data_IF_555494029490
#
_entry.id   IF_555494029490
#
_cell.length_a   1.000
_cell.length_b   1.000
_cell.length_c   1.000
_cell.angle_alpha   90.00
_cell.angle_beta   90.00
_cell.angle_gamma   90.00
#
_symmetry.space_group_name_H-M   'P 1'
#
loop_
_entity.id
_entity.type
_entity.pdbx_description
1 polymer ?
#
# COMPACT_ATOMS: atom_id res chain seq x y z
N UNK A 1 48.33 -19.46 59.41
CA UNK A 1 48.41 -20.24 58.97
C UNK A 1 46.87 -19.94 57.67
N UNK A 2 47.82 -19.40 56.85
CA UNK A 2 47.96 -19.94 55.25
C UNK A 2 46.34 -20.33 54.98
N UNK A 3 46.10 -20.16 54.12
CA UNK A 3 45.74 -19.18 53.02
C UNK A 3 44.41 -19.38 52.61
N UNK A 4 43.95 -17.93 52.26
CA UNK A 4 42.67 -17.49 50.93
C UNK A 4 43.41 -16.88 49.24
N UNK A 5 42.98 -17.84 48.45
CA UNK A 5 43.38 -17.19 46.88
C UNK A 5 42.33 -18.09 45.93
N UNK A 6 41.74 -17.74 45.26
CA UNK A 6 41.93 -16.91 44.22
C UNK A 6 41.09 -16.34 43.06
N UNK A 7 40.65 -15.42 43.44
CA UNK A 7 40.51 -14.14 42.18
C UNK A 7 41.01 -14.41 41.11
N UNK A 8 41.21 -14.63 39.90
CA UNK A 8 42.22 -13.90 39.03
C UNK A 8 41.77 -14.97 37.56
N UNK A 9 40.49 -14.55 36.57
CA UNK A 9 41.29 -14.70 35.08
C UNK A 9 40.36 -13.50 34.37
N UNK A 10 40.75 -12.02 34.82
CA UNK A 10 39.98 -10.79 33.60
C UNK A 10 41.44 -11.24 32.72
N UNK A 11 41.12 -10.99 31.35
CA UNK A 11 42.10 -10.76 30.06
C UNK A 11 41.15 -10.33 28.99
N UNK A 12 41.40 -9.13 28.33
CA UNK A 12 41.06 -8.75 27.27
C UNK A 12 41.66 -9.03 26.61
N UNK A 13 41.83 -7.86 25.43
CA UNK A 13 41.52 -7.93 23.84
C UNK A 13 42.30 -8.98 23.17
N UNK A 14 41.59 -9.21 21.45
CA UNK A 14 42.97 -9.52 20.48
C UNK A 14 42.36 -8.52 19.59
N UNK A 15 42.84 -7.93 18.89
CA UNK A 15 42.83 -7.16 17.71
C UNK A 15 42.62 -7.33 16.76
N UNK A 16 41.77 -6.46 15.92
CA UNK A 16 42.07 -6.47 14.35
C UNK A 16 43.28 -7.20 13.26
N UNK A 17 42.47 -7.80 12.59
CA UNK A 17 43.56 -7.95 10.72
C UNK A 17 42.41 -7.76 9.63
N UNK A 18 42.86 -6.99 9.21
CA UNK A 18 42.00 -6.08 7.99
C UNK A 18 42.24 -7.75 7.20
N UNK A 19 41.42 -8.23 5.96
CA UNK A 19 41.08 -8.77 4.64
C UNK A 19 40.53 -8.45 3.57
N UNK A 20 41.15 -7.88 2.96
CA UNK A 20 40.71 -7.17 1.34
C UNK A 20 41.44 -8.16 0.30
N UNK A 21 40.26 -8.86 -0.13
CA UNK A 21 40.33 -9.43 -1.41
C UNK A 21 39.03 -9.33 -1.74
N UNK A 22 39.28 -8.73 -3.07
CA UNK A 22 37.92 -8.52 -4.47
C UNK A 22 38.28 -9.98 -4.75
N UNK A 23 36.69 -9.86 -5.27
CA UNK A 23 36.18 -11.39 -6.02
C UNK A 23 34.76 -11.50 -5.98
N UNK A 24 34.24 -10.71 -7.50
CA UNK A 24 33.06 -11.48 -8.50
C UNK A 24 32.64 -12.11 -7.88
N UNK A 25 31.37 -13.24 -7.48
CA UNK A 25 30.83 -14.20 -7.63
C UNK A 25 29.39 -14.30 -8.05
N UNK A 26 29.93 -14.20 -9.59
CA UNK A 26 28.33 -14.17 -9.99
C UNK A 26 28.14 -15.49 -9.71
N UNK A 27 26.21 -15.22 -9.18
CA UNK A 27 25.81 -16.66 -9.00
C UNK A 27 25.41 -16.97 -10.58
N UNK A 28 25.66 -18.18 -11.19
CA UNK A 28 25.12 -18.96 -12.39
C UNK A 28 23.14 -19.71 -12.17
N UNK A 29 22.34 -18.58 -11.80
CA UNK A 29 21.19 -19.40 -12.36
C UNK A 29 21.11 -20.32 -13.71
N UNK A 30 20.79 -21.35 -13.01
CA UNK A 30 20.39 -22.91 -13.53
C UNK A 30 19.28 -23.15 -13.24
N UNK A 31 18.29 -22.97 -14.85
CA UNK A 31 16.72 -23.53 -14.61
C UNK A 31 16.99 -25.05 -15.57
N UNK A 32 17.17 -26.09 -14.89
CA UNK A 32 16.72 -27.04 -15.91
C UNK A 32 15.58 -28.81 -14.78
N UNK A 33 14.48 -28.71 -16.01
CA UNK A 33 13.42 -29.23 -15.66
C UNK A 33 13.81 -30.74 -14.99
N UNK A 34 12.78 -31.01 -14.27
CA UNK A 34 12.52 -32.61 -13.56
C UNK A 34 12.16 -33.30 -14.50
N UNK A 35 12.99 -33.91 -15.74
CA UNK A 35 12.56 -34.97 -16.72
C UNK A 35 13.64 -36.47 -16.60
N UNK A 36 13.60 -37.17 -15.26
CA UNK A 36 14.25 -38.22 -15.49
C UNK A 36 13.70 -39.00 -14.14
N UNK A 37 12.30 -39.70 -14.23
CA UNK A 37 11.99 -40.67 -14.02
C UNK A 37 11.81 -41.45 -14.57
N UNK A 38 13.32 -42.77 -14.04
CA UNK A 38 13.26 -44.22 -14.27
C UNK A 38 12.05 -45.22 -14.53
N UNK A 39 11.99 -46.06 -16.06
CA UNK A 39 11.18 -46.53 -16.25
C UNK A 39 11.31 -48.08 -15.64
N UNK A 40 10.36 -48.22 -15.06
CA UNK A 40 10.07 -49.57 -14.28
C UNK A 40 9.69 -50.71 -15.59
N UNK A 41 11.34 -51.33 -14.84
CA UNK A 41 11.67 -52.62 -15.82
C UNK A 41 10.48 -53.60 -15.75
N UNK A 42 9.95 -54.17 -16.31
CA UNK A 42 9.15 -55.07 -17.05
C UNK A 42 10.22 -56.48 -17.31
N UNK A 43 9.88 -57.56 -16.37
CA UNK A 43 10.22 -58.87 -15.86
C UNK A 43 10.22 -59.94 -16.70
N UNK A 44 10.61 -60.21 -17.80
CA UNK A 44 10.55 -61.70 -18.57
C UNK A 44 10.93 -63.17 -17.33
N UNK A 45 9.72 -63.35 -17.96
CA UNK A 45 9.62 -65.07 -16.92
C UNK A 45 11.01 -66.00 -17.58
N UNK A 46 10.92 -66.34 -16.40
CA UNK A 46 12.66 -67.57 -16.37
C UNK A 46 12.15 -69.17 -16.27
N UNK A 47 11.91 -69.91 -17.17
CA UNK A 47 12.20 -71.51 -17.15
C UNK A 47 12.87 -72.08 -16.22
N UNK A 48 12.84 -72.87 -15.01
CA UNK A 48 13.94 -73.32 -14.29
C UNK A 48 14.04 -74.70 -15.52
N UNK A 49 15.14 -75.79 -15.13
CA UNK A 49 15.30 -76.02 -13.40
C UNK A 49 16.54 -76.64 -13.45
N UNK A 50 17.08 -76.38 -12.19
CA UNK A 50 17.68 -77.30 -11.49
C UNK A 50 18.13 -76.39 -9.57
N UNK A 51 17.89 -77.07 -8.45
CA UNK A 51 17.92 -76.90 -7.26
C UNK A 51 19.47 -77.59 -6.21
N UNK A 52 20.19 -77.32 -5.56
CA UNK A 52 19.04 -76.94 -4.46
C UNK A 52 19.81 -75.89 -3.38
N UNK A 53 19.43 -75.34 -2.47
CA UNK A 53 20.09 -74.38 -1.20
C UNK A 53 20.25 -73.11 -0.95
N UNK A 54 19.14 -72.24 -0.74
CA UNK A 54 19.54 -71.72 0.76
C UNK A 54 18.21 -70.50 1.17
N UNK A 55 18.12 -70.30 2.86
CA UNK A 55 17.58 -69.56 3.28
C UNK A 55 15.79 -69.28 3.29
N UNK A 56 15.26 -69.73 4.36
CA UNK A 56 13.44 -69.19 3.93
C UNK A 56 13.64 -67.85 3.28
N UNK A 57 12.76 -68.15 2.07
CA UNK A 57 12.04 -67.03 1.80
C UNK A 57 10.91 -66.39 2.83
N UNK A 58 11.12 -65.52 3.44
CA UNK A 58 10.51 -64.31 3.99
C UNK A 58 9.50 -63.73 3.34
N UNK A 59 8.09 -64.11 3.69
CA UNK A 59 6.80 -63.67 2.62
C UNK A 59 7.08 -62.09 3.44
N UNK A 60 7.70 -60.90 2.98
CA UNK A 60 7.67 -59.83 3.26
C UNK A 60 6.03 -59.13 3.18
N UNK A 61 5.00 -59.42 3.87
CA UNK A 61 4.07 -58.79 4.02
C UNK A 61 4.52 -57.36 4.23
N UNK A 62 3.87 -56.51 3.12
CA UNK A 62 4.01 -55.38 3.18
C UNK A 62 2.96 -54.74 4.63
N UNK A 63 3.30 -53.84 5.37
CA UNK A 63 2.49 -53.62 6.44
C UNK A 63 1.01 -52.85 5.73
N UNK A 64 0.10 -53.84 5.92
CA UNK A 64 -0.91 -53.58 5.62
C UNK A 64 -1.70 -52.18 6.64
N UNK A 65 -1.35 -51.16 5.69
CA UNK A 65 -1.92 -50.14 5.89
C UNK A 65 -3.13 -50.48 6.40
N UNK A 66 -3.60 -50.33 7.79
CA UNK A 66 -5.16 -50.41 7.68
C UNK A 66 -5.53 -49.16 6.83
N UNK A 67 -6.99 -48.59 6.39
CA UNK A 67 -7.24 -47.58 5.58
C UNK A 67 -8.07 -46.87 7.19
N UNK A 68 -6.67 -46.68 7.68
CA UNK A 68 -7.46 -45.22 8.75
C UNK A 68 -8.63 -44.61 7.94
N UNK A 69 -9.36 -44.46 8.34
CA UNK A 69 -10.57 -43.49 8.09
C UNK A 69 -10.10 -41.88 8.29
N UNK A 70 -9.04 -41.59 7.97
CA UNK A 70 -8.69 -40.32 8.45
C UNK A 70 -10.04 -39.01 7.91
N UNK A 71 -10.84 -38.88 9.23
CA UNK A 71 -11.81 -38.23 9.13
C UNK A 71 -11.01 -36.67 8.60
N UNK A 72 -11.10 -36.61 7.13
CA UNK A 72 -10.47 -35.43 6.67
C UNK A 72 -11.74 -34.05 7.15
N UNK A 73 -11.04 -33.18 8.02
CA UNK A 73 -11.63 -31.51 8.28
C UNK A 73 -12.25 -30.89 6.83
N UNK A 74 -13.29 -30.22 7.28
CA UNK A 74 -13.70 -29.11 5.81
C UNK A 74 -12.62 -28.59 5.31
N UNK A 75 -12.69 -28.74 3.64
CA UNK A 75 -11.61 -27.67 3.08
C UNK A 75 -12.28 -26.30 3.20
N UNK A 76 -11.12 -25.33 3.19
CA UNK A 76 -11.71 -24.06 3.21
C UNK A 76 -12.81 -24.10 2.39
N UNK A 77 -13.43 -22.82 2.05
CA UNK A 77 -14.46 -22.13 0.93
C UNK A 77 -13.48 -21.77 0.02
N UNK A 78 -13.74 -21.26 -1.44
CA UNK A 78 -13.08 -20.85 -2.31
C UNK A 78 -12.85 -18.86 -1.53
N UNK A 79 -11.67 -18.37 -1.60
CA UNK A 79 -11.51 -16.91 -1.42
C UNK A 79 -11.39 -17.01 0.26
N UNK A 80 -11.67 -17.94 1.21
CA UNK A 80 -11.71 -17.86 2.54
C UNK A 80 -10.19 -17.58 2.98
N UNK A 81 -9.27 -17.96 2.13
CA UNK A 81 -8.07 -18.05 2.83
C UNK A 81 -7.58 -16.36 2.58
N UNK A 82 -7.85 -16.20 1.14
CA UNK A 82 -7.30 -14.64 0.91
C UNK A 82 -7.90 -13.69 1.90
N UNK A 83 -9.17 -13.78 1.79
CA UNK A 83 -9.88 -12.86 3.16
C UNK A 83 -9.29 -13.10 4.53
N UNK A 84 -9.01 -14.15 4.45
CA UNK A 84 -8.42 -14.36 6.07
C UNK A 84 -7.02 -13.26 5.92
N UNK A 85 -6.10 -13.61 5.19
CA UNK A 85 -4.98 -12.48 5.19
C UNK A 85 -4.75 -11.08 5.16
N UNK A 86 -5.96 -10.45 4.36
CA UNK A 86 -6.87 -9.27 4.20
C UNK A 86 -7.33 -9.02 5.16
N UNK A 87 -7.67 -9.68 6.15
CA UNK A 87 -9.24 -9.08 7.47
C UNK A 87 -7.93 -7.99 7.85
N UNK A 88 -8.59 -7.06 8.50
CA UNK A 88 -8.28 -6.37 9.21
C UNK A 88 -8.71 -6.28 10.77
N UNK A 89 -8.96 -5.76 11.76
CA UNK A 89 -9.13 -5.85 12.83
C UNK A 89 -8.77 -4.84 13.64
N UNK A 90 -9.81 -3.82 13.76
CA UNK A 90 -9.72 -2.17 14.21
C UNK A 90 -9.88 -2.08 16.35
N UNK A 91 -10.42 -3.03 16.91
CA UNK A 91 -10.65 -3.31 17.99
C UNK A 91 -9.99 -4.54 18.80
N UNK A 92 -9.35 -4.66 20.25
CA UNK A 92 -8.97 -4.88 20.88
C UNK A 92 -9.69 -5.47 22.66
N UNK A 93 -10.62 -6.18 22.85
CA UNK A 93 -11.33 -6.02 24.14
C UNK A 93 -9.71 -5.56 24.99
N UNK A 94 -8.91 -6.60 25.32
CA UNK A 94 -8.22 -7.00 25.83
C UNK A 94 -7.59 -5.27 26.19
N UNK A 95 -7.15 -4.35 25.33
CA UNK A 95 -6.40 -3.27 25.56
C UNK A 95 -6.93 -2.33 26.27
N UNK A 96 -6.53 -1.33 27.02
CA UNK A 96 -6.52 -1.03 28.03
C UNK A 96 -7.42 0.45 27.58
N UNK A 97 -8.21 1.37 27.62
CA UNK A 97 -8.84 2.18 27.62
C UNK A 97 -8.16 3.66 28.20
N UNK A 98 -7.03 4.08 27.15
CA UNK A 98 -5.95 5.27 27.28
C UNK A 98 -7.14 6.50 27.46
N UNK A 99 -6.83 7.25 29.14
CA UNK A 99 -7.92 8.14 29.57
C UNK A 99 -6.94 9.54 28.74
N UNK A 100 -8.40 10.11 28.55
CA UNK A 100 -8.21 11.35 27.96
C UNK A 100 -7.43 11.59 26.31
N UNK A 101 -7.80 10.53 25.89
CA UNK A 101 -7.55 10.23 23.99
C UNK A 101 -8.86 10.98 23.62
N UNK A 102 -9.05 12.16 22.98
CA UNK A 102 -9.24 13.10 22.55
C UNK A 102 -9.85 12.09 20.60
N UNK A 103 -11.00 12.40 20.09
CA UNK A 103 -11.60 11.83 19.01
C UNK A 103 -11.30 13.16 18.11
N UNK A 104 -10.95 12.10 16.56
CA UNK A 104 -10.55 13.70 15.64
C UNK A 104 -11.90 14.30 15.24
N UNK A 105 -11.84 15.56 15.28
CA UNK A 105 -12.79 17.10 14.41
C UNK A 105 -12.25 17.14 13.12
N UNK A 106 -12.93 17.77 12.29
CA UNK A 106 -12.29 18.84 11.21
C UNK A 106 -10.67 19.27 11.55
N UNK A 107 -11.01 20.09 12.44
CA UNK A 107 -9.62 21.29 12.50
C UNK A 107 -8.46 20.24 13.49
N UNK A 108 -8.70 19.33 13.75
CA UNK A 108 -7.89 18.75 14.44
C UNK A 108 -6.38 18.30 14.16
N UNK A 109 -6.48 17.98 12.93
CA UNK A 109 -5.34 17.56 11.69
C UNK A 109 -4.56 19.11 11.08
N UNK A 110 -5.24 19.71 11.57
CA UNK A 110 -5.05 21.72 10.87
C UNK A 110 -4.16 21.91 11.94
N UNK A 111 -4.32 21.75 13.35
CA UNK A 111 -4.04 22.45 14.21
C UNK A 111 -1.99 22.19 14.57
N UNK A 112 -1.06 23.02 14.48
CA UNK A 112 0.12 22.28 15.37
C UNK A 112 0.32 22.47 16.53
N UNK A 113 -0.90 22.61 17.62
CA UNK A 113 -0.34 22.65 18.85
C UNK A 113 -0.90 20.83 19.35
N UNK A 114 -1.72 20.29 18.12
CA UNK A 114 -2.11 18.88 17.89
C UNK A 114 -0.39 17.96 18.09
N UNK A 115 0.23 18.25 17.04
CA UNK A 115 1.97 17.96 17.51
C UNK A 115 2.19 17.18 18.33
N UNK A 116 2.44 15.45 17.92
CA UNK A 116 2.93 14.75 18.92
C UNK A 116 1.60 14.15 19.62
N UNK A 117 0.49 14.73 19.46
CA UNK A 117 -0.44 13.98 20.04
C UNK A 117 -1.01 13.08 18.99
N UNK A 118 -1.81 11.96 19.68
CA UNK A 118 -2.74 10.92 19.80
C UNK A 118 -4.48 10.86 19.55
N UNK A 119 -4.79 10.96 18.35
CA UNK A 119 -6.13 11.24 18.46
C UNK A 119 -6.52 9.85 17.65
N UNK A 120 -7.88 10.00 18.12
CA UNK A 120 -8.72 8.61 17.96
C UNK A 120 -9.60 8.88 16.60
N UNK A 121 -10.22 8.03 15.97
CA UNK A 121 -10.75 8.37 14.54
C UNK A 121 -12.58 8.01 14.90
N UNK A 122 -12.99 8.57 14.33
CA UNK A 122 -14.29 8.95 14.67
C UNK A 122 -15.21 7.72 14.27
N UNK A 123 -16.06 6.56 14.61
CA UNK A 123 -16.67 5.59 14.37
C UNK A 123 -17.20 5.59 13.11
N UNK A 124 -18.07 6.44 12.51
CA UNK A 124 -18.05 7.17 11.27
C UNK A 124 -17.52 7.35 10.08
N UNK A 125 -16.31 7.43 10.31
CA UNK A 125 -15.01 7.87 9.74
C UNK A 125 -14.02 6.36 9.66
N UNK A 126 -14.66 5.44 10.71
CA UNK A 126 -13.65 4.40 11.27
C UNK A 126 -14.95 3.29 9.69
N UNK A 127 -15.51 3.13 9.43
CA UNK A 127 -16.39 3.02 8.30
C UNK A 127 -15.95 3.22 7.17
N UNK A 128 -16.15 4.71 6.55
CA UNK A 128 -15.94 5.52 5.19
C UNK A 128 -14.45 4.57 5.16
N UNK A 129 -13.48 4.53 5.76
CA UNK A 129 -11.72 4.69 5.94
C UNK A 129 -11.65 2.60 5.30
N UNK A 130 -12.55 2.09 6.29
CA UNK A 130 -12.56 0.37 6.03
C UNK A 130 -13.40 0.22 4.51
N UNK A 131 -14.67 0.79 3.89
CA UNK A 131 -15.19 0.52 2.56
C UNK A 131 -14.42 1.05 1.86
N UNK A 132 -13.31 2.30 1.77
CA UNK A 132 -11.91 2.59 0.50
C UNK A 132 -10.90 1.43 1.23
N UNK A 133 -10.80 0.44 1.74
CA UNK A 133 -9.51 -0.40 2.25
C UNK A 133 -8.63 0.09 2.55
N UNK A 134 -8.42 1.53 3.34
CA UNK A 134 -7.58 1.60 3.36
C UNK A 134 -6.46 1.91 4.54
N UNK A 135 -7.18 1.22 5.64
CA UNK A 135 -6.19 0.23 6.32
C UNK A 135 -5.79 -0.89 5.85
N UNK A 136 -4.46 -1.37 6.20
CA UNK A 136 -3.69 -2.30 5.41
C UNK A 136 -3.67 -3.18 6.65
N UNK A 137 -3.64 -4.44 6.51
CA UNK A 137 -3.38 -5.94 7.23
C UNK A 137 -1.96 -5.73 7.91
N UNK A 138 -0.79 -5.15 7.57
CA UNK A 138 0.31 -5.07 7.91
C UNK A 138 0.29 -4.38 9.14
N UNK A 139 -0.83 -2.86 9.31
CA UNK A 139 -0.56 -2.02 10.21
C UNK A 139 -1.29 -2.78 11.59
N UNK A 140 -0.55 -2.70 12.62
CA UNK A 140 -0.80 -3.37 14.08
C UNK A 140 -2.50 -2.54 14.98
N UNK A 141 -3.17 -2.52 14.19
CA UNK A 141 -4.43 -1.94 14.36
C UNK A 141 -5.14 -2.44 15.83
N UNK A 142 -5.68 -4.12 15.58
CA UNK A 142 -5.81 -5.12 16.27
C UNK A 142 -4.52 -4.91 17.67
N UNK A 143 -4.20 -4.57 17.99
CA UNK A 143 -3.28 -4.40 19.48
C UNK A 143 -3.89 -3.10 20.20
N UNK A 144 -4.79 -2.13 19.94
CA UNK A 144 -5.77 -1.34 20.57
C UNK A 144 -7.15 -1.24 20.45
N UNK A 145 -7.28 -0.42 21.62
CA UNK A 145 -8.70 -0.44 21.50
C UNK A 145 -9.97 0.30 20.77
N UNK A 146 -9.16 1.52 20.33
CA UNK A 146 -9.78 1.94 19.27
C UNK A 146 -8.50 2.13 18.32
N UNK A 147 -9.08 2.39 17.03
CA UNK A 147 -8.11 2.80 15.88
C UNK A 147 -7.83 4.48 16.18
N UNK A 148 -6.41 4.61 16.64
CA UNK A 148 -5.70 6.07 16.50
C UNK A 148 -4.49 6.43 15.95
N UNK A 149 -4.45 7.25 15.83
CA UNK A 149 -3.05 8.49 14.89
C UNK A 149 -2.37 9.27 15.86
N UNK A 150 -1.07 8.83 15.23
CA UNK A 150 -0.39 10.20 15.78
C UNK A 150 -0.10 11.39 14.94
N UNK A 151 -0.37 12.55 14.96
CA UNK A 151 -0.69 14.17 14.33
C UNK A 151 1.10 14.32 14.67
N UNK A 152 1.42 14.28 13.12
CA UNK A 152 3.16 14.43 12.91
C UNK A 152 3.08 15.87 12.34
N UNK A 153 4.04 16.27 12.24
CA UNK A 153 4.69 17.66 11.53
C UNK A 153 4.06 17.56 10.40
N UNK A 154 4.42 16.56 9.40
CA UNK A 154 4.29 16.19 8.25
C UNK A 154 2.71 15.89 7.97
N UNK A 155 1.99 16.12 8.82
CA UNK A 155 0.32 15.65 8.51
C UNK A 155 -0.34 17.30 8.59
N UNK A 156 0.36 18.16 9.56
CA UNK A 156 0.15 19.58 9.59
C UNK A 156 0.31 20.20 8.37
N UNK A 157 1.44 19.73 7.79
CA UNK A 157 1.84 20.27 6.58
C UNK A 157 1.10 19.99 5.44
N UNK A 158 1.17 18.95 5.50
CA UNK A 158 0.03 18.09 3.91
C UNK A 158 -1.28 18.99 4.47
N UNK A 159 -2.04 18.91 5.34
CA UNK A 159 -3.30 19.27 5.48
C UNK A 159 -3.69 20.80 5.30
N UNK A 160 -2.63 21.46 5.79
CA UNK A 160 -2.54 23.24 5.34
C UNK A 160 -2.67 23.44 4.16
N UNK A 161 -1.68 22.30 3.21
CA UNK A 161 -1.67 22.65 1.53
C UNK A 161 -2.82 22.00 1.12
N UNK A 162 -3.32 20.93 1.19
CA UNK A 162 -4.86 20.80 1.66
C UNK A 162 -6.02 22.40 1.02
N UNK A 163 -6.04 22.28 2.09
CA UNK A 163 -6.59 23.38 2.79
C UNK A 163 -6.43 24.80 1.89
N UNK A 164 -5.39 25.33 1.53
CA UNK A 164 -5.12 26.01 0.55
C UNK A 164 -5.19 26.06 -0.53
N UNK A 165 -5.25 24.74 -1.05
CA UNK A 165 -5.65 24.44 -2.41
C UNK A 165 -7.15 24.26 -3.09
N UNK A 166 -7.85 23.33 -2.19
CA UNK A 166 -9.42 24.10 -2.22
C UNK A 166 -9.47 25.23 -1.82
N UNK A 167 -9.44 26.43 -0.78
CA UNK A 167 -9.33 27.50 -0.72
C UNK A 167 -9.02 28.78 -2.18
N UNK A 168 -7.93 27.94 -2.91
CA UNK A 168 -8.31 28.86 -3.70
C UNK A 168 -8.36 27.89 -5.35
N UNK A 169 -8.99 27.36 -4.61
CA UNK A 169 -9.57 26.25 -5.86
C UNK A 169 -8.37 25.60 -7.19
N UNK A 170 -7.28 25.65 -6.47
CA UNK A 170 -6.74 25.03 -7.16
C UNK A 170 -6.02 23.58 -6.79
N UNK A 171 -5.32 23.04 -7.79
CA UNK A 171 -5.20 20.87 -7.28
C UNK A 171 -3.59 21.14 -6.46
N UNK A 172 -3.75 20.66 -5.81
CA UNK A 172 -2.36 19.94 -5.04
C UNK A 172 -2.36 19.07 -5.37
N UNK A 173 -0.85 19.16 -6.23
CA UNK A 173 -0.02 17.50 -6.84
C UNK A 173 0.88 17.06 -5.81
N UNK A 174 1.03 16.03 -4.98
CA UNK A 174 1.52 15.56 -4.22
C UNK A 174 2.03 14.21 -3.89
N UNK A 175 3.44 13.90 -4.43
CA UNK A 175 4.25 12.56 -3.63
C UNK A 175 4.58 12.52 -2.52
N UNK A 176 4.30 11.27 -2.10
CA UNK A 176 4.55 10.79 -0.68
C UNK A 176 5.66 10.26 -0.93
N UNK A 177 7.15 10.52 -0.34
CA UNK A 177 8.15 9.55 -0.57
C UNK A 177 9.23 9.27 0.63
N UNK A 178 10.29 8.13 1.03
CA UNK A 178 10.23 7.73 2.47
C UNK A 178 10.87 6.70 2.03
N UNK A 179 11.67 6.60 3.60
CA UNK A 179 12.14 5.00 3.72
C UNK A 179 10.39 4.01 4.13
N UNK A 180 11.40 2.58 3.94
CA UNK A 180 10.54 1.10 4.50
C UNK A 180 9.49 1.76 5.98
N UNK A 181 8.38 1.60 5.74
CA UNK A 181 7.79 1.62 7.19
C UNK A 181 7.88 3.13 7.83
N UNK A 182 7.79 3.90 6.78
CA UNK A 182 7.99 5.55 7.61
C UNK A 182 6.49 5.92 7.77
N UNK A 183 5.52 5.65 7.26
CA UNK A 183 4.21 5.94 7.79
C UNK A 183 3.73 6.35 6.40
N UNK A 184 3.64 6.07 5.49
CA UNK A 184 3.67 6.74 3.97
C UNK A 184 1.43 6.58 3.64
N UNK A 185 1.39 5.25 3.96
CA UNK A 185 0.60 4.73 3.72
C UNK A 185 -0.90 5.87 5.11
N UNK A 186 -0.29 5.41 6.02
CA UNK A 186 -0.57 6.29 7.22
C UNK A 186 -1.22 7.64 7.42
N UNK A 187 -0.47 8.52 6.38
CA UNK A 187 -0.22 9.54 6.22
C UNK A 187 -1.28 10.01 5.00
N UNK A 188 -1.26 9.07 4.31
CA UNK A 188 -2.73 9.35 2.96
C UNK A 188 -3.83 8.41 3.95
N UNK A 189 -3.65 7.87 4.53
CA UNK A 189 -5.40 7.95 5.92
C UNK A 189 -5.25 8.68 6.18
N UNK A 190 -4.67 9.72 6.78
CA UNK A 190 -4.57 11.33 7.48
C UNK A 190 -5.16 12.25 6.47
N UNK A 191 -4.81 11.91 5.19
CA UNK A 191 -5.62 12.83 4.16
C UNK A 191 -6.91 12.76 3.85
N UNK A 192 -7.12 11.22 3.84
CA UNK A 192 -8.42 11.00 3.73
C UNK A 192 -9.51 10.94 5.12
N UNK A 193 -8.99 10.83 6.01
CA UNK A 193 -9.89 11.21 7.51
C UNK A 193 -10.51 12.98 7.26
N UNK A 194 -9.15 13.53 7.23
CA UNK A 194 -9.79 14.93 7.10
C UNK A 194 -10.50 15.75 6.28
N UNK A 195 -10.43 14.74 4.63
CA UNK A 195 -11.03 14.93 3.87
C UNK A 195 -12.98 14.88 3.96
N UNK A 196 -13.09 13.35 4.37
CA UNK A 196 -14.22 13.19 4.90
C UNK A 196 -15.00 13.96 6.03
N UNK A 197 -13.86 14.21 6.69
CA UNK A 197 -14.65 14.87 8.06
C UNK A 197 -14.92 16.54 7.40
N UNK A 198 -14.38 17.06 6.47
CA UNK A 198 -14.77 18.61 5.79
C UNK A 198 -15.76 18.33 4.50
N UNK A 199 -16.28 17.25 4.12
CA UNK A 199 -16.68 16.60 3.32
C UNK A 199 -16.69 16.91 1.79
N UNK A 200 -15.43 16.68 1.43
CA UNK A 200 -14.86 16.52 0.21
C UNK A 200 -14.88 15.03 -0.21
N UNK A 201 -15.32 15.12 -1.95
CA UNK A 201 -15.18 13.78 -2.01
C UNK A 201 -13.87 12.78 -2.43
N UNK A 202 -13.44 11.73 -2.13
CA UNK A 202 -12.70 10.86 -1.92
C UNK A 202 -12.88 9.70 -2.59
N UNK A 203 -12.28 9.55 -3.71
CA UNK A 203 -11.46 8.68 -4.73
C UNK A 203 -9.98 7.89 -4.58
N UNK A 204 -9.95 7.06 -3.77
CA UNK A 204 -9.07 5.84 -3.45
C UNK A 204 -8.91 5.02 -4.21
N UNK A 205 -7.50 4.65 -4.73
CA UNK A 205 -6.93 3.29 -4.84
C UNK A 205 -5.91 2.51 -4.06
N UNK A 206 -6.57 1.87 -3.15
CA UNK A 206 -5.55 1.22 -2.05
C UNK A 206 -4.51 0.59 -2.35
N UNK A 207 -4.61 -0.28 -3.67
CA UNK A 207 -3.52 -0.85 -4.21
C UNK A 207 -3.35 -0.68 -5.96
N UNK A 208 -2.32 -0.45 -6.06
CA UNK A 208 -2.00 -0.30 -7.71
C UNK A 208 -1.62 -1.11 -8.35
N UNK A 209 -1.13 -2.28 -7.48
CA UNK A 209 -0.66 -3.24 -8.09
C UNK A 209 -1.76 -4.41 -8.52
N UNK A 210 -2.39 -4.39 -8.19
CA UNK A 210 -3.97 -4.88 -8.59
C UNK A 210 -4.33 -4.45 -10.40
N UNK A 211 -4.01 -2.95 -10.87
CA UNK A 211 -3.90 -2.48 -11.56
C UNK A 211 -3.17 -2.95 -12.40
N UNK A 212 -1.78 -3.39 -12.31
CA UNK A 212 -0.73 -3.76 -13.43
C UNK A 212 -0.42 -5.00 -13.49
N UNK A 213 -0.80 -6.03 -12.38
CA UNK A 213 -0.22 -7.03 -12.39
C UNK A 213 -1.27 -8.35 -13.27
N UNK A 214 -1.56 -7.59 -13.92
CA UNK A 214 -2.53 -8.81 -15.53
C UNK A 214 -3.24 -9.65 -14.25
N UNK A 215 -4.13 -9.34 -13.28
CA UNK A 215 -4.66 -10.04 -12.31
C UNK A 215 -6.23 -9.96 -12.68
N UNK A 216 -6.94 -8.55 -13.18
CA UNK A 216 -7.89 -8.00 -13.46
C UNK A 216 -8.61 -8.50 -14.71
N UNK A 217 -9.79 -8.83 -15.35
CA UNK A 217 -10.28 -8.56 -16.91
C UNK A 217 -10.16 -6.85 -17.23
N UNK A 218 -9.73 -7.20 -18.57
CA UNK A 218 -9.24 -5.88 -19.34
C UNK A 218 -10.05 -5.69 -20.85
N UNK A 219 -10.49 -4.74 -21.68
CA UNK A 219 -10.72 -5.02 -22.94
C UNK A 219 -10.15 -3.05 -23.28
N UNK A 220 -10.06 -3.53 -24.82
CA UNK A 220 -9.93 -2.36 -25.49
C UNK A 220 -11.12 -1.57 -25.42
N UNK A 221 -10.74 0.05 -25.39
CA UNK A 221 -11.85 1.17 -25.86
C UNK A 221 -11.38 1.15 -27.24
N UNK A 222 -12.68 1.49 -27.91
CA UNK A 222 -12.47 1.54 -29.48
C UNK A 222 -12.25 3.24 -29.39
N UNK A 223 -11.73 3.91 -30.78
CA UNK A 223 -11.70 4.62 -31.44
C UNK A 223 -10.64 5.68 -30.44
N UNK A 224 -9.61 5.03 -29.34
CA UNK A 224 -8.97 6.11 -28.63
C UNK A 224 -7.54 5.64 -29.45
N UNK A 225 -6.58 6.66 -29.10
CA UNK A 225 -5.28 6.72 -29.68
C UNK A 225 -4.19 7.50 -28.54
N UNK A 226 -3.29 6.39 -28.37
CA UNK A 226 -3.43 5.56 -28.08
C UNK A 226 -3.82 4.47 -28.07
N UNK A 227 -4.19 3.21 -28.10
CA UNK A 227 -5.44 2.28 -27.68
C UNK A 227 -5.43 2.19 -26.29
N UNK A 228 -6.27 2.68 -25.66
CA UNK A 228 -6.77 2.64 -24.30
C UNK A 228 -7.21 1.29 -23.92
N UNK A 229 -7.07 0.74 -22.57
CA UNK A 229 -7.65 -0.47 -22.25
C UNK A 229 -8.31 0.05 -20.76
N UNK A 230 -9.86 -0.23 -20.63
CA UNK A 230 -10.88 -0.48 -19.37
C UNK A 230 -10.53 -1.78 -18.68
N UNK A 231 -10.56 -1.19 -17.63
CA UNK A 231 -10.28 -2.27 -16.50
C UNK A 231 -12.02 -2.52 -15.31
N UNK A 232 -12.89 -3.21 -16.50
CA UNK A 232 -14.54 -3.46 -15.99
C UNK A 232 -14.58 -3.74 -14.49
N UNK A 233 -14.08 -4.54 -14.11
CA UNK A 233 -14.65 -5.61 -12.42
C UNK A 233 -13.68 -4.52 -11.86
N UNK A 234 -12.46 -3.88 -12.09
CA UNK A 234 -11.99 -3.16 -10.88
C UNK A 234 -12.80 -1.61 -10.69
N UNK A 235 -13.28 -1.25 -12.01
CA UNK A 235 -14.21 -0.07 -11.72
C UNK A 235 -15.10 0.14 -11.39
N UNK A 236 -15.86 -1.57 -11.43
CA UNK A 236 -17.37 -1.60 -10.23
C UNK A 236 -16.91 -1.99 -8.94
N UNK A 237 -15.93 -2.28 -8.86
CA UNK A 237 -15.49 -2.63 -7.11
C UNK A 237 -15.33 -1.43 -6.77
N UNK A 238 -14.73 -0.13 -7.86
CA UNK A 238 -13.88 1.03 -7.04
C UNK A 238 -15.52 1.89 -7.25
N UNK A 239 -16.71 1.82 -8.07
CA UNK A 239 -17.79 2.63 -7.75
C UNK A 239 -18.72 2.08 -6.57
N UNK A 240 -18.41 0.61 -6.35
CA UNK A 240 -18.96 0.67 -5.08
C UNK A 240 -19.03 0.81 -3.85
N UNK A 241 -17.27 1.19 -3.92
CA UNK A 241 -16.91 2.12 -2.89
C UNK A 241 -17.17 3.51 -2.50
N UNK A 242 -16.78 3.95 -4.06
CA UNK A 242 -16.97 5.73 -3.86
C UNK A 242 -18.49 5.51 -3.33
N UNK A 243 -19.54 4.78 -3.90
CA UNK A 243 -20.85 5.26 -3.41
C UNK A 243 -21.03 4.82 -1.83
N UNK A 244 -20.63 4.05 -0.96
CA UNK A 244 -20.83 3.64 -0.13
C UNK A 244 -20.20 4.91 0.71
N UNK A 245 -18.71 4.98 0.60
CA UNK A 245 -18.05 6.45 1.14
C UNK A 245 -18.89 7.36 0.88
N UNK A 246 -18.70 7.61 -0.10
CA UNK A 246 -19.05 9.29 -0.48
C UNK A 246 -21.12 9.45 -0.11
N UNK A 247 -21.50 8.52 0.35
CA UNK A 247 -23.36 8.72 0.58
C UNK A 247 -23.91 9.97 0.21
N UNK A 248 -23.21 10.59 1.41
CA UNK A 248 -23.63 12.11 2.29
C UNK A 248 -23.79 12.66 1.00
N UNK A 249 -22.44 12.89 0.03
CA UNK A 249 -22.22 14.00 -0.43
C UNK A 249 -23.13 13.48 -1.77
N UNK A 250 -22.57 12.34 -2.60
CA UNK A 250 -23.50 12.03 -3.43
C UNK A 250 -24.87 12.15 -3.37
N UNK A 251 -25.30 11.77 -2.86
CA UNK A 251 -26.97 12.40 -2.50
C UNK A 251 -27.39 13.73 -2.85
N UNK A 252 -26.53 14.78 -2.71
CA UNK A 252 -26.90 16.14 -2.63
C UNK A 252 -26.46 16.48 -3.89
N UNK A 253 -25.58 16.40 -4.46
CA UNK A 253 -25.22 16.62 -6.10
C UNK A 253 -26.02 15.83 -7.31
N UNK A 254 -26.56 17.02 -8.03
CA UNK A 254 -27.11 16.33 -9.38
C UNK A 254 -26.79 16.70 -10.32
N UNK A 255 -26.95 15.83 -11.62
CA UNK A 255 -26.31 15.48 -12.67
C UNK A 255 -26.83 17.00 -13.67
N UNK A 256 -25.49 17.27 -14.06
CA UNK A 256 -26.04 18.79 -15.11
C UNK A 256 -25.96 18.33 -16.79
N UNK A 257 -25.22 17.37 -17.14
CA UNK A 257 -24.85 17.08 -18.52
C UNK A 257 -25.94 15.76 -18.94
N UNK A 258 -26.25 15.63 -19.75
CA UNK A 258 -26.98 14.22 -20.62
C UNK A 258 -25.61 12.98 -21.23
N UNK A 259 -25.85 11.78 -20.48
CA UNK A 259 -24.75 10.99 -20.70
C UNK A 259 -25.65 10.27 -21.65
N UNK A 260 -25.22 10.01 -22.92
CA UNK A 260 -26.02 9.16 -23.66
C UNK A 260 -25.32 7.52 -23.76
N UNK A 261 -24.25 7.23 -23.51
CA UNK A 261 -23.56 5.84 -23.92
C UNK A 261 -23.55 5.34 -22.03
N UNK A 262 -24.79 5.72 -21.96
CA UNK A 262 -24.98 4.56 -20.30
C UNK A 262 -26.08 3.79 -20.05
N UNK A 263 -26.06 2.90 -19.28
CA UNK A 263 -26.34 1.38 -19.54
C UNK A 263 -28.62 1.41 -18.95
N UNK A 264 -28.35 3.03 -18.51
CA UNK A 264 -29.75 3.52 -18.06
C UNK A 264 -30.02 4.71 -18.89
N UNK A 265 -30.39 5.13 -19.26
CA UNK A 265 -31.38 6.68 -19.18
C UNK A 265 -31.47 7.37 -17.70
N UNK A 266 -30.30 8.60 -17.59
CA UNK A 266 -30.70 9.34 -16.27
C UNK A 266 -30.87 10.28 -16.79
N UNK A 267 -31.94 11.18 -16.26
CA UNK A 267 -32.31 12.56 -16.73
C UNK A 267 -31.46 13.85 -16.26
N UNK A 268 -31.16 15.07 -16.57
CA UNK A 268 -30.33 16.10 -16.06
C UNK A 268 -31.42 16.24 -14.80
N UNK A 269 -30.69 17.05 -13.64
CA UNK A 269 -31.13 17.31 -12.41
C UNK A 269 -31.53 16.20 -11.87
N UNK A 270 -30.95 14.63 -11.99
CA UNK A 270 -31.12 13.30 -11.25
C UNK A 270 -30.15 13.65 -10.03
N UNK A 271 -30.07 12.99 -9.07
CA UNK A 271 -28.81 12.87 -7.75
C UNK A 271 -27.80 11.72 -8.13
N UNK A 272 -26.48 12.11 -8.07
CA UNK A 272 -25.25 11.36 -8.95
C UNK A 272 -25.42 9.73 -7.85
N UNK A 273 -25.86 10.04 -6.87
CA UNK A 273 -26.26 8.64 -6.50
C UNK A 273 -26.99 7.71 -7.51
N UNK A 274 -27.85 8.21 -7.87
CA UNK A 274 -28.59 7.24 -9.11
C UNK A 274 -27.63 7.08 -10.21
N UNK A 275 -26.71 7.83 -10.74
CA UNK A 275 -25.46 7.63 -11.66
C UNK A 275 -24.85 6.26 -11.44
N UNK A 276 -24.10 6.40 -10.12
CA UNK A 276 -23.19 5.23 -9.76
C UNK A 276 -24.09 3.33 -9.35
N UNK A 277 -25.32 3.82 -9.27
CA UNK A 277 -26.62 2.87 -9.30
C UNK A 277 -26.83 2.39 -10.41
N UNK A 278 -26.52 2.90 -11.81
CA UNK A 278 -26.97 2.04 -12.98
C UNK A 278 -25.65 1.47 -13.24
N UNK A 279 -24.06 1.58 -12.35
CA UNK A 279 -23.45 0.66 -12.76
C UNK A 279 -23.63 -1.01 -12.19
N UNK A 280 -24.66 -1.92 -12.66
CA UNK A 280 -24.82 -3.12 -12.30
C UNK A 280 -23.56 -3.78 -12.19
N UNK A 281 -23.50 -3.68 -13.72
CA UNK A 281 -22.87 -4.62 -14.51
C UNK A 281 -21.61 -4.03 -14.60
N UNK A 282 -20.19 -5.23 -14.95
CA UNK A 282 -18.66 -4.45 -15.28
C UNK A 282 -18.90 -4.11 -16.84
N UNK A 283 -19.27 -4.56 -17.81
CA UNK A 283 -19.39 -3.83 -19.30
C UNK A 283 -19.87 -2.14 -19.38
N UNK A 284 -21.01 -1.64 -18.44
CA UNK A 284 -21.01 -0.16 -18.53
C UNK A 284 -20.26 0.43 -17.41
N UNK A 285 -19.87 -0.35 -16.22
CA UNK A 285 -19.46 0.55 -15.56
C UNK A 285 -17.77 1.32 -15.95
N UNK A 286 -17.25 1.29 -16.80
CA UNK A 286 -16.52 2.37 -17.16
C UNK A 286 -16.92 3.48 -17.83
N UNK A 287 -17.97 3.40 -18.71
CA UNK A 287 -18.72 4.35 -19.01
C UNK A 287 -19.57 5.18 -17.99
N UNK A 288 -19.86 4.50 -16.54
CA UNK A 288 -20.84 5.19 -16.09
C UNK A 288 -19.39 5.91 -14.79
N UNK A 289 -18.38 5.51 -14.88
CA UNK A 289 -17.25 6.18 -14.66
C UNK A 289 -16.64 7.38 -15.21
N UNK A 290 -16.62 7.69 -16.39
CA UNK A 290 -16.44 8.31 -17.09
C UNK A 290 -17.63 9.80 -16.83
N UNK A 291 -18.54 8.96 -16.95
CA UNK A 291 -19.78 9.90 -16.86
C UNK A 291 -19.46 10.64 -15.17
N UNK A 292 -19.42 10.00 -14.66
CA UNK A 292 -19.14 10.46 -12.77
C UNK A 292 -18.07 11.08 -12.71
N UNK A 293 -17.11 11.35 -13.68
CA UNK A 293 -15.71 12.01 -13.61
C UNK A 293 -15.92 13.11 -14.08
N UNK A 294 -16.82 13.21 -15.54
CA UNK A 294 -17.10 14.23 -16.13
C UNK A 294 -18.22 15.54 -14.99
N UNK A 295 -19.05 14.98 -14.57
CA UNK A 295 -19.87 15.68 -13.42
C UNK A 295 -19.06 16.40 -12.28
N UNK A 296 -17.83 15.16 -11.55
CA UNK A 296 -17.29 16.10 -10.64
C UNK A 296 -16.14 17.17 -11.41
N UNK A 297 -15.94 17.29 -12.31
CA UNK A 297 -15.11 18.19 -12.96
C UNK A 297 -15.64 19.06 -13.97
N UNK A 298 -16.86 19.23 -13.54
CA UNK A 298 -18.03 20.46 -14.60
C UNK A 298 -17.91 21.32 -14.06
N UNK A 299 -17.52 22.62 -14.67
CA UNK A 299 -16.81 23.96 -14.27
C UNK A 299 -18.33 24.97 -14.29
N UNK A 300 -18.35 25.92 -13.52
CA UNK A 300 -19.43 26.29 -12.85
C UNK A 300 -20.49 25.59 -11.62
N UNK A 301 -20.04 24.55 -11.88
CA UNK A 301 -20.81 23.74 -10.76
C UNK A 301 -20.25 24.03 -9.82
N UNK A 302 -20.93 24.56 -8.55
CA UNK A 302 -20.72 24.09 -7.02
C UNK A 302 -20.65 22.93 -6.52
N UNK A 303 -19.37 22.41 -6.64
CA UNK A 303 -19.47 20.73 -6.40
C UNK A 303 -18.00 21.01 -5.10
N UNK A 304 -17.98 20.27 -4.11
CA UNK A 304 -17.18 19.75 -3.21
C UNK A 304 -15.49 19.59 -3.88
N UNK A 305 -14.50 19.97 -3.12
CA UNK A 305 -13.15 19.99 -3.26
C UNK A 305 -13.12 18.13 -3.94
N UNK A 306 -12.17 17.73 -4.55
CA UNK A 306 -11.60 16.28 -5.11
C UNK A 306 -10.54 15.75 -4.37
N UNK A 307 -10.47 14.50 -3.66
CA UNK A 307 -9.25 13.93 -3.11
C UNK A 307 -9.33 12.57 -4.01
N UNK A 308 -8.08 13.33 -4.90
CA UNK A 308 -7.94 11.58 -5.89
C UNK A 308 -6.57 11.00 -5.04
N UNK A 309 -7.04 9.60 -4.43
CA UNK A 309 -5.17 9.25 -3.53
C UNK A 309 -5.22 7.59 -4.44
N UNK A 310 -3.75 7.40 -4.27
CA UNK A 310 -3.50 5.88 -4.82
C UNK A 310 -2.32 6.02 -4.17
N UNK A 311 -2.43 4.37 -3.59
CA UNK A 311 -1.00 3.65 -2.73
C UNK A 311 -0.34 3.21 -3.81
N UNK A 312 1.06 2.92 -3.83
CA UNK A 312 1.51 2.36 -5.16
C UNK A 312 2.19 2.39 -5.72
N UNK A 313 2.49 3.98 -5.99
CA UNK A 313 3.03 4.71 -7.38
C UNK A 313 3.80 3.82 -8.49
N UNK A 314 5.06 2.95 -7.81
CA UNK A 314 5.80 2.48 -8.70
C UNK A 314 5.12 1.19 -9.37
N UNK A 315 4.21 0.98 -8.97
CA UNK A 315 3.40 -0.13 -10.22
C UNK A 315 2.93 0.41 -11.50
N UNK A 316 2.42 1.67 -11.12
CA UNK A 316 2.05 2.37 -12.51
C UNK A 316 2.90 3.29 -13.25
N UNK A 317 4.13 3.01 -12.79
CA UNK A 317 5.60 3.70 -13.42
C UNK A 317 6.16 3.07 -13.98
N UNK A 318 5.62 1.85 -14.20
CA UNK A 318 6.32 1.10 -15.05
C UNK A 318 5.65 0.27 -16.45
N UNK A 319 5.91 -0.62 -17.54
CA UNK A 319 5.16 -1.30 -18.76
C UNK A 319 4.04 -2.43 -17.44
N UNK A 320 3.30 -2.54 -17.88
CA UNK A 320 2.54 -3.38 -17.45
C UNK A 320 2.17 -4.76 -17.48
N UNK A 321 1.68 -5.48 -16.97
CA UNK A 321 2.19 -7.12 -17.36
C UNK A 321 0.80 -7.65 -18.34
N UNK A 322 0.48 -6.52 -18.30
CA UNK A 322 -1.02 -7.15 -19.59
C UNK A 322 -0.73 -7.06 -21.26
N UNK A 323 -1.10 -7.48 -21.74
CA UNK A 323 -0.82 -7.93 -23.56
C UNK A 323 -1.71 -7.21 -24.49
N UNK A 324 -1.30 -6.83 -25.40
CA UNK A 324 -2.37 -6.34 -26.61
C UNK A 324 -2.38 -7.96 -27.41
N UNK A 325 -3.67 -7.50 -28.42
CA UNK A 325 -3.63 -8.34 -29.49
C UNK A 325 -1.74 -8.69 -29.96
N UNK A 326 -1.82 -7.87 -30.64
CA UNK A 326 0.26 -8.15 -31.18
C UNK A 326 0.83 -8.97 -30.34
N UNK A 327 0.05 -9.20 -28.79
CA UNK A 327 1.07 -9.99 -27.82
C UNK A 327 2.40 -9.22 -27.34
N UNK A 328 2.29 -7.92 -27.10
CA UNK A 328 3.10 -6.81 -26.77
C UNK A 328 2.73 -6.46 -25.42
N UNK A 329 3.66 -5.78 -24.35
CA UNK A 329 3.36 -5.40 -23.16
C UNK A 329 2.79 -3.72 -23.15
N UNK A 330 1.92 -3.90 -22.37
CA UNK A 330 0.96 -2.89 -22.62
C UNK A 330 1.41 -1.83 -21.54
N UNK A 331 2.01 -0.27 -21.69
CA UNK A 331 2.35 0.48 -20.48
C UNK A 331 0.97 0.74 -19.68
N UNK A 332 1.40 0.95 -18.40
CA UNK A 332 0.48 1.30 -17.44
C UNK A 332 -0.20 2.55 -17.78
N UNK A 333 0.17 3.27 -18.21
CA UNK A 333 -0.17 5.01 -18.99
C UNK A 333 -1.35 4.18 -19.95
N UNK A 334 -1.51 3.43 -20.45
CA UNK A 334 -2.54 3.39 -21.32
C UNK A 334 -3.81 2.13 -20.62
N UNK A 335 -3.48 1.80 -19.66
CA UNK A 335 -4.52 1.57 -18.61
C UNK A 335 -5.85 2.88 -18.79
N UNK A 336 -6.95 2.90 -19.04
CA UNK A 336 -7.45 4.28 -19.05
C UNK A 336 -7.81 4.76 -17.88
N UNK A 337 -7.88 3.93 -16.25
CA UNK A 337 -8.30 4.41 -15.25
C UNK A 337 -6.84 5.28 -14.76
N UNK A 338 -5.74 4.32 -14.96
CA UNK A 338 -4.45 4.73 -14.43
C UNK A 338 -4.31 6.31 -15.34
N UNK A 339 -4.59 6.17 -16.49
CA UNK A 339 -4.18 7.43 -17.26
C UNK A 339 -5.22 8.45 -16.84
N UNK A 340 -6.37 8.28 -16.39
CA UNK A 340 -7.36 9.59 -15.66
C UNK A 340 -6.46 9.99 -14.28
N UNK A 341 -5.62 9.28 -13.22
CA UNK A 341 -5.18 9.43 -12.61
C UNK A 341 -3.77 10.55 -12.68
N UNK A 342 -2.73 9.90 -13.53
CA UNK A 342 -1.98 10.51 -14.22
C UNK A 342 -1.66 11.42 -14.48
N UNK A 343 -3.06 12.01 -15.28
CA UNK A 343 -3.61 13.07 -16.05
C UNK A 343 -3.80 14.25 -15.33
N UNK A 344 -4.59 13.77 -14.18
CA UNK A 344 -4.96 14.71 -12.77
C UNK A 344 -3.38 14.61 -12.11
N UNK A 345 -2.57 14.14 -11.67
CA UNK A 345 -0.89 14.38 -11.19
C UNK A 345 -0.49 15.40 -12.19
N UNK A 346 -0.33 15.15 -13.22
CA UNK A 346 0.34 15.63 -14.35
C UNK A 346 0.20 17.62 -14.19
N UNK A 347 -1.09 17.34 -14.11
CA UNK A 347 -1.98 19.06 -14.03
C UNK A 347 -2.99 18.88 -15.40
N UNK A 348 -3.35 17.58 -16.49
CA UNK A 348 -3.48 18.20 -17.41
C UNK A 348 -5.37 17.66 -17.69
N UNK A 349 -5.59 17.10 -16.74
CA UNK A 349 -7.20 17.19 -16.17
C UNK A 349 -7.39 18.37 -15.30
N UNK A 350 -8.21 19.35 -15.09
CA UNK A 350 -8.43 20.65 -13.86
C UNK A 350 -9.74 19.87 -13.39
N UNK A 351 -9.16 20.60 -11.90
CA UNK A 351 -10.33 20.60 -10.97
C UNK A 351 -10.85 22.01 -10.75
N UNK A 352 -11.97 22.54 -11.28
CA UNK A 352 -12.49 23.56 -11.26
C UNK A 352 -12.84 24.07 -10.19
N UNK A 353 -12.91 22.76 -8.49
CA UNK A 353 -13.42 23.14 -7.43
C UNK A 353 -12.50 22.91 -6.56
N UNK A 354 -10.91 22.83 -7.02
CA UNK A 354 -9.94 22.80 -5.97
C UNK A 354 -10.21 21.42 -6.32
N UNK A 355 -8.83 20.55 -4.82
CA UNK A 355 -8.73 19.62 -4.58
C UNK A 355 -7.47 19.16 -4.45
N UNK A 356 -6.79 17.45 -4.20
CA UNK A 356 -5.88 17.11 -4.43
C UNK A 356 -5.48 15.74 -4.53
N UNK A 357 -4.27 15.57 -5.66
CA UNK A 357 -3.74 14.17 -6.12
C UNK A 357 -2.92 13.60 -5.69
N UNK A 358 -2.71 13.25 -4.48
CA UNK A 358 -1.95 12.53 -3.62
C UNK A 358 -1.47 11.10 -3.94
N UNK A 359 -0.42 10.83 -4.19
CA UNK A 359 0.13 9.29 -4.63
C UNK A 359 0.89 9.37 -3.37
N UNK A 360 1.19 7.97 -2.61
CA UNK A 360 2.09 6.91 -1.76
C UNK A 360 2.87 6.44 -2.60
N UNK A 361 4.47 6.29 -2.50
CA UNK A 361 5.52 5.42 -3.15
C UNK A 361 5.63 4.31 -1.80
N UNK A 362 5.36 2.54 -2.23
CA UNK A 362 5.72 1.82 -1.41
C UNK A 362 7.55 1.15 -1.50
N UNK A 363 7.88 0.89 -0.18
CA UNK A 363 9.24 0.27 -0.45
C UNK A 363 9.19 -1.11 -0.19
N UNK A 364 8.42 -1.87 0.29
CA UNK A 364 7.99 -3.26 0.63
C UNK A 364 7.41 -4.36 -0.45
N UNK A 365 6.74 -3.67 -1.39
CA UNK A 365 6.60 -4.94 -2.61
C UNK A 365 6.37 -3.66 -3.85
N UNK A 366 7.78 -3.31 -4.23
CA UNK A 366 7.32 -2.43 -5.38
C UNK A 366 8.48 -2.78 -6.62
N UNK A 367 7.73 -2.59 -7.85
CA UNK A 367 9.66 -2.41 -8.70
C UNK A 367 10.12 -1.51 -8.33
N UNK A 368 11.42 -1.70 -9.11
CA UNK A 368 12.82 -0.40 -9.08
C UNK A 368 12.32 -0.06 -10.55
N UNK A 369 11.55 1.31 -10.15
CA UNK A 369 11.41 2.36 -11.25
C UNK A 369 12.48 3.62 -11.64
N UNK A 370 13.18 3.28 -12.53
CA UNK A 370 14.70 4.33 -11.89
C UNK A 370 13.86 5.56 -12.52
N UNK A 371 12.92 5.86 -13.25
CA UNK A 371 12.71 6.92 -14.08
C UNK A 371 11.55 7.94 -13.23
N UNK A 372 10.96 7.28 -12.13
CA UNK A 372 10.42 7.34 -10.70
C UNK A 372 11.19 8.24 -9.95
N UNK A 373 12.26 7.66 -9.37
CA UNK A 373 13.13 7.79 -7.81
C UNK A 373 14.11 8.82 -8.82
N UNK A 374 14.77 8.94 -10.22
CA UNK A 374 15.12 10.04 -10.44
C UNK A 374 14.64 11.34 -10.96
N UNK A 375 12.96 11.46 -11.30
CA UNK A 375 12.31 12.61 -11.19
C UNK A 375 11.83 12.77 -9.73
N UNK A 376 11.86 12.09 -8.78
CA UNK A 376 11.32 12.66 -7.05
C UNK A 376 12.73 12.76 -6.67
N UNK A 377 13.49 12.87 -7.06
CA UNK A 377 15.51 13.14 -6.67
C UNK A 377 15.14 14.78 -7.25
N UNK A 378 15.13 14.65 -8.52
CA UNK A 378 14.71 16.06 -8.98
C UNK A 378 13.92 17.19 -8.49
N UNK A 379 13.03 17.03 -8.36
CA UNK A 379 11.61 17.42 -7.77
C UNK A 379 12.18 18.03 -6.41
N UNK A 380 12.49 17.20 -5.16
CA UNK A 380 13.54 17.70 -4.08
C UNK A 380 14.26 18.40 -4.72
N UNK A 381 15.20 18.06 -4.79
CA UNK A 381 16.62 18.71 -5.00
C UNK A 381 16.11 20.39 -5.64
N UNK A 382 15.04 20.49 -6.37
CA UNK A 382 14.66 21.53 -6.95
C UNK A 382 13.59 22.25 -5.68
N UNK A 383 13.17 21.72 -4.75
CA UNK A 383 12.47 22.00 -3.51
C UNK A 383 13.41 22.63 -2.47
N UNK A 384 14.45 21.63 -2.20
CA UNK A 384 15.70 22.59 -1.31
C UNK A 384 16.22 23.61 -1.87
N UNK A 385 16.39 24.10 -3.20
CA UNK A 385 16.94 24.86 -4.17
C UNK A 385 18.44 24.60 -4.14
N UNK A 386 18.81 23.47 -4.53
CA UNK A 386 20.18 23.01 -4.64
C UNK A 386 20.54 23.61 -6.21
N UNK A 387 22.20 23.99 -5.89
CA UNK A 387 22.52 24.41 -7.78
C UNK A 387 22.37 23.31 -8.71
N UNK A 388 22.39 23.71 -9.53
CA UNK A 388 21.72 23.16 -10.59
C UNK A 388 22.68 21.86 -10.81
N UNK A 389 24.05 22.05 -10.76
CA UNK A 389 24.79 20.99 -10.84
C UNK A 389 24.79 19.67 -9.81
N UNK A 390 24.26 19.68 -8.81
CA UNK A 390 23.67 19.06 -7.82
C UNK A 390 22.78 18.41 -8.17
N UNK A 391 21.33 18.83 -8.90
CA UNK A 391 20.34 18.41 -9.47
C UNK A 391 20.58 16.83 -9.91
N UNK A 392 20.27 15.75 -9.54
CA UNK A 392 20.53 14.28 -10.19
C UNK A 392 19.78 14.24 -11.87
N UNK A 393 21.23 13.58 -12.38
CA UNK A 393 20.93 13.59 -14.07
C UNK A 393 20.69 12.44 -14.23
N UNK A 394 19.92 11.89 -15.45
CA UNK A 394 20.10 10.64 -15.74
C UNK A 394 21.04 10.03 -16.80
N UNK A 395 21.17 8.72 -16.18
CA UNK A 395 22.73 7.46 -16.25
C UNK A 395 22.57 7.73 -18.02
N UNK A 396 23.50 7.96 -18.85
CA UNK A 396 23.33 7.96 -19.75
C UNK A 396 23.29 6.36 -20.55
N UNK A 397 24.21 5.61 -19.93
CA UNK A 397 24.79 4.35 -19.67
C UNK A 397 23.26 3.19 -19.16
N UNK A 398 22.94 4.37 -18.20
CA UNK A 398 21.07 3.12 -17.60
C UNK A 398 20.41 3.07 -18.45
N UNK A 399 19.92 1.63 -18.90
CA UNK A 399 18.63 1.20 -19.33
C UNK A 399 17.03 1.01 -18.84
N UNK A 400 16.51 1.71 -19.33
CA UNK A 400 15.19 1.39 -18.04
C UNK A 400 14.54 2.88 -17.82
N UNK A 401 15.01 3.45 -18.31
CA UNK A 401 14.18 5.21 -18.56
C UNK A 401 13.34 5.10 -19.17
N UNK A 402 12.27 5.89 -18.91
CA UNK A 402 10.71 6.32 -19.52
C UNK A 402 10.31 7.67 -19.60
N UNK A 403 10.33 8.22 -20.43
CA UNK A 403 10.14 9.65 -20.78
C UNK A 403 8.54 10.13 -20.44
N UNK A 404 7.92 9.10 -20.55
CA UNK A 404 6.44 9.15 -20.25
C UNK A 404 6.10 9.28 -18.64
N UNK A 405 6.90 8.76 -17.61
CA UNK A 405 6.93 8.45 -16.31
C UNK A 405 7.67 9.95 -15.88
N UNK A 406 8.53 10.35 -16.47
CA UNK A 406 9.66 11.94 -16.28
C UNK A 406 8.46 13.03 -16.42
N UNK A 407 7.76 12.94 -17.27
CA UNK A 407 7.10 14.11 -18.35
C UNK A 407 5.66 13.84 -17.27
N UNK A 408 4.95 12.87 -16.60
CA UNK A 408 3.92 12.58 -15.41
C UNK A 408 5.13 13.32 -14.31
N UNK A 409 5.84 13.70 -14.00
CA UNK A 409 6.07 13.86 -12.55
C UNK A 409 6.79 15.13 -12.27
N UNK A 410 6.96 15.62 -13.49
CA UNK A 410 7.82 16.97 -13.91
C UNK A 410 7.13 18.30 -12.57
N UNK A 411 5.49 17.97 -12.44
CA UNK A 411 5.37 19.40 -11.96
C UNK A 411 4.45 19.02 -10.80
N UNK A 412 4.83 18.30 -9.92
CA UNK A 412 4.62 17.23 -8.81
C UNK A 412 5.55 17.90 -7.38
N UNK A 413 4.63 17.68 -6.14
CA UNK A 413 5.09 18.62 -5.24
C UNK A 413 5.82 16.95 -4.72
N UNK A 414 7.15 16.86 -3.64
CA UNK A 414 7.64 15.96 -3.17
C UNK A 414 7.40 16.02 -2.11
N UNK A 415 7.28 15.18 -0.70
CA UNK A 415 6.60 14.98 0.87
C UNK A 415 7.72 14.29 0.78
N UNK A 416 8.87 14.03 1.28
CA UNK A 416 9.68 13.23 1.99
C UNK A 416 9.58 12.98 3.64
N UNK A 417 9.02 11.89 3.82
CA UNK A 417 8.40 11.25 5.10
C UNK A 417 10.13 10.74 5.97
N UNK A 418 10.48 11.48 6.92
CA UNK A 418 11.62 10.64 7.96
C UNK A 418 11.18 10.18 9.24
N UNK A 419 11.83 9.80 9.61
CA UNK A 419 11.58 9.42 11.10
C UNK A 419 11.15 10.28 12.22
N UNK A 420 10.48 9.81 13.27
CA UNK A 420 9.56 10.86 14.23
C UNK A 420 10.68 11.37 15.17
N UNK A 421 10.13 12.39 15.51
CA UNK A 421 10.97 13.38 16.30
C UNK A 421 10.68 12.96 17.88
N UNK A 422 11.59 12.91 18.91
CA UNK A 422 12.04 12.76 20.01
C UNK A 422 10.46 12.65 20.57
N UNK A 423 9.83 14.08 20.80
CA UNK A 423 8.92 14.20 21.55
C UNK A 423 7.37 13.65 20.47
N UNK A 424 7.59 13.53 19.53
CA UNK A 424 6.64 12.29 19.07
C UNK A 424 6.82 10.79 19.18
N UNK A 425 7.98 10.45 18.70
CA UNK A 425 8.31 9.40 19.91
C UNK A 425 7.73 8.96 21.01
N UNK A 426 7.69 9.64 22.17
CA UNK A 426 7.77 10.08 23.28
C UNK A 426 6.16 9.35 23.61
N UNK A 427 4.98 10.84 23.24
CA UNK A 427 3.77 10.72 23.07
C UNK A 427 3.08 9.09 22.45
N UNK A 428 3.97 8.61 21.44
CA UNK A 428 3.84 7.33 21.05
C UNK A 428 3.97 6.07 21.89
N UNK A 429 5.05 6.17 22.83
CA UNK A 429 5.47 4.81 23.48
C UNK A 429 4.47 5.44 25.08
N UNK A 430 3.90 6.67 25.63
CA UNK A 430 3.27 6.58 26.36
C UNK A 430 1.67 6.06 26.49
N UNK A 431 1.73 6.57 25.23
CA UNK A 431 0.19 5.85 24.44
C UNK A 431 0.06 4.14 24.11
N UNK A 432 1.65 3.48 23.81
CA UNK A 432 1.42 2.51 23.94
C UNK A 432 1.56 1.34 25.64
N UNK A 433 2.32 2.49 26.17
CA UNK A 433 2.16 1.86 27.88
C UNK A 433 0.84 2.21 28.60
N UNK A 434 0.08 3.09 27.80
CA UNK A 434 -1.52 3.86 28.84
C UNK A 434 -2.13 2.53 28.00
N UNK A 435 -1.87 1.58 26.85
CA UNK A 435 -3.16 1.18 26.65
C UNK A 435 -2.41 -0.39 26.95
N UNK A 436 -1.42 -0.50 27.71
CA UNK A 436 -1.36 -1.83 28.40
C UNK A 436 0.00 -2.82 27.34
N UNK A 437 0.21 -2.16 25.94
CA UNK A 437 0.75 -3.03 25.46
C UNK A 437 2.50 -2.98 25.67
N UNK A 438 2.92 -1.62 26.48
CA UNK A 438 4.34 -1.74 26.73
C UNK A 438 4.09 -1.65 28.15
N UNK A 439 5.51 -2.55 28.50
CA UNK A 439 5.41 -3.24 29.98
C UNK A 439 6.84 -2.39 30.28
N UNK A 440 7.22 -0.83 30.21
CA UNK A 440 8.16 -0.42 30.57
C UNK A 440 7.77 1.20 30.86
N UNK A 441 8.65 1.78 31.82
CA UNK A 441 8.60 2.92 32.30
C UNK A 441 9.16 3.88 31.17
N UNK A 442 8.74 4.88 30.68
CA UNK A 442 8.86 5.72 29.23
C UNK A 442 9.48 7.19 29.78
N UNK A 443 10.99 6.51 30.02
CA UNK A 443 11.51 7.66 29.93
C UNK A 443 12.23 8.20 29.24
N UNK A 444 13.18 9.22 29.60
CA UNK A 444 14.02 9.51 28.43
C UNK A 444 15.16 8.83 27.74
N UNK A 445 15.82 7.81 28.58
CA UNK A 445 16.50 6.66 28.47
C UNK A 445 15.75 5.98 27.28
N UNK A 446 14.76 5.54 27.76
CA UNK A 446 13.84 4.09 26.83
C UNK A 446 13.33 5.23 25.65
N UNK A 447 13.08 6.39 25.70
CA UNK A 447 12.51 6.73 23.86
C UNK A 447 14.00 6.89 23.16
N UNK A 448 15.02 7.21 23.64
CA UNK A 448 16.35 7.20 22.65
C UNK A 448 17.03 5.90 22.63
N UNK A 449 16.74 5.00 23.44
CA UNK A 449 16.73 3.67 22.72
C UNK A 449 15.83 2.88 22.04
N UNK A 450 14.79 3.27 21.83
CA UNK A 450 13.61 2.95 21.35
C UNK A 450 13.76 3.67 19.81
N UNK A 451 14.14 5.11 19.39
CA UNK A 451 14.65 5.52 18.71
C UNK A 451 15.77 5.40 17.53
N UNK A 452 16.58 4.57 18.49
CA UNK A 452 18.01 4.27 18.10
C UNK A 452 17.87 2.97 17.32
N UNK A 453 17.30 2.05 17.99
CA UNK A 453 16.72 0.86 17.75
C UNK A 453 16.50 0.74 16.29
N UNK A 454 15.05 1.48 16.10
CA UNK A 454 14.72 2.09 14.81
C UNK A 454 15.50 2.74 14.19
N UNK A 455 16.09 2.99 13.98
CA UNK A 455 17.73 4.15 12.56
C UNK A 455 17.12 5.07 12.65
N UNK A 456 16.67 6.04 13.60
CA UNK A 456 16.40 7.34 14.16
C UNK A 456 15.01 7.65 13.59
N UNK A 457 14.00 6.41 14.53
CA UNK A 457 12.62 6.80 14.71
C UNK A 457 11.99 6.21 13.02
N UNK A 458 12.02 5.54 12.52
CA UNK A 458 11.40 5.13 11.42
C UNK A 458 10.54 4.14 12.39
N UNK A 459 8.75 4.44 12.16
CA UNK A 459 8.09 4.35 12.91
C UNK A 459 7.73 2.68 13.09
N UNK A 460 7.38 2.26 12.47
CA UNK A 460 6.91 0.18 12.07
C UNK A 460 8.28 -0.50 12.18
N UNK A 461 9.77 0.15 12.34
CA UNK A 461 10.41 -0.46 12.91
C UNK A 461 10.34 0.22 14.36
N UNK A 462 10.51 1.57 15.11
CA UNK A 462 9.62 1.34 16.95
C UNK A 462 8.95 0.53 17.24
N UNK A 463 8.02 0.41 16.41
CA UNK A 463 6.89 -0.80 16.49
C UNK A 463 7.41 -2.15 16.67
N UNK A 464 8.27 -2.21 15.72
CA UNK A 464 8.77 -3.65 15.65
C UNK A 464 9.15 -3.77 17.45
N UNK A 465 10.24 -3.09 17.37
CA UNK A 465 11.41 -2.71 18.50
C UNK A 465 10.34 -3.13 19.78
N UNK A 466 9.28 -2.52 20.01
CA UNK A 466 8.29 -2.00 21.29
C UNK A 466 7.35 -3.48 21.38
N UNK A 467 6.42 -3.37 20.35
CA UNK A 467 4.85 -4.02 20.37
C UNK A 467 5.33 -5.62 19.78
N UNK A 468 6.25 -5.95 18.80
CA UNK A 468 5.94 -6.93 18.56
C UNK A 468 7.49 -7.46 18.75
N UNK A 469 8.24 -7.54 19.95
CA UNK A 469 8.77 -8.76 20.61
C UNK A 469 8.46 -10.06 21.42
N UNK A 470 9.84 -10.47 21.51
CA UNK A 470 8.77 -11.82 22.25
C UNK A 470 9.67 -12.02 23.84
N UNK A 471 9.76 -10.52 24.02
CA UNK A 471 9.96 -10.10 25.61
C UNK A 471 8.58 -10.08 26.40
N UNK A 472 8.45 -11.09 26.87
CA UNK A 472 7.15 -11.33 27.95
C UNK A 472 7.27 -10.36 29.15
#
# INVERSE_FOLDING_TARGET
MSAPNSLRCLARPSTSLTLSFSGLRIAPFSTTAVHAASPMTKKNASREPAAPYRAGKKLQISKFKKKKVIERGKAPLPGERKAYRKKIVLSNDNALPVKGLKEMGADTLQNSENIGKIVALPESLQDQLRITETFQPTQSWKMFRKPSVLVRKETVELVNKMDSAAGSKSTLRLVLTGDKISGKSLLLLQAQAHAYLNNWMVIHVPDAQELTTACTEYAPIPDTKPVQYMQQNYVLKLLQSIKKANEKILAKITTVSSHVDLPQNIQINSPLLALINAAKEPEGAWSVFRALWQELTVQNANRPPILFTLDGLAHIMKISDYRSPAYELIHSHDLAFVRTFVDALQGNARFPNGGAVIAATNKSNAPRAPSMELALSQRLAEQEKKPASEIPKSNPYLKGYDARVENSLRNVEVMKLKGVSRPEARSLLEYWAASGMLRATVDEHEVSEKMTLSGGGILGEMERTSLLTMRI
#
